data_IF_037888366165
#
_entry.id   IF_037888366165
#
_cell.length_a   1.000
_cell.length_b   1.000
_cell.length_c   1.000
_cell.angle_alpha   90.00
_cell.angle_beta   90.00
_cell.angle_gamma   90.00
#
_symmetry.space_group_name_H-M   'P 1'
#
loop_
_entity.id
_entity.type
_entity.pdbx_description
1 polymer ?
#
# COMPACT_ATOMS: atom_id res chain seq x y z
N UNK A 1 5.77 -19.63 -10.14
CA UNK A 1 4.84 -18.37 -8.88
C UNK A 1 4.87 -17.42 -9.69
N UNK A 2 3.82 -16.40 -10.21
CA UNK A 2 3.92 -14.88 -10.69
C UNK A 2 4.53 -14.31 -9.94
N UNK A 3 5.63 -13.37 -9.89
CA UNK A 3 6.26 -12.76 -9.25
C UNK A 3 5.64 -11.57 -8.90
N UNK A 4 5.56 -11.04 -7.18
CA UNK A 4 5.07 -10.36 -6.92
C UNK A 4 5.11 -8.45 -7.54
N UNK A 5 4.55 -7.70 -8.55
CA UNK A 5 4.84 -6.75 -8.81
C UNK A 5 5.40 -5.67 -7.13
N UNK A 6 6.37 -5.02 -7.78
CA UNK A 6 7.22 -4.49 -6.83
C UNK A 6 6.76 -3.06 -7.42
N UNK A 7 6.07 -1.85 -6.66
CA UNK A 7 5.86 -0.65 -7.78
C UNK A 7 7.44 0.40 -6.15
N UNK A 8 7.60 1.28 -7.32
CA UNK A 8 8.73 2.29 -6.96
C UNK A 8 8.15 3.15 -7.03
N UNK A 9 6.88 3.87 -8.21
CA UNK A 9 6.62 5.05 -8.67
C UNK A 9 5.44 4.90 -8.23
N UNK A 10 4.77 6.20 -8.31
CA UNK A 10 3.28 6.19 -8.52
C UNK A 10 2.61 6.45 -9.44
N UNK A 11 2.88 5.15 -10.35
CA UNK A 11 2.37 5.57 -11.65
C UNK A 11 1.28 4.90 -11.91
N UNK A 12 0.40 4.92 -12.96
CA UNK A 12 -1.27 4.73 -13.10
C UNK A 12 -1.53 3.52 -12.37
N UNK A 13 -0.77 2.09 -12.81
CA UNK A 13 -0.77 0.43 -12.55
C UNK A 13 -0.30 0.34 -11.15
N UNK A 14 0.30 1.36 -10.46
CA UNK A 14 0.66 1.54 -9.22
C UNK A 14 -0.87 2.01 -8.46
N UNK A 15 -1.11 2.54 -8.83
CA UNK A 15 -2.40 3.42 -8.52
C UNK A 15 -3.27 2.41 -8.38
N UNK A 16 -3.95 1.94 -9.10
CA UNK A 16 -4.78 0.64 -9.47
C UNK A 16 -4.59 -0.21 -9.00
N UNK A 17 -3.27 -1.06 -8.79
CA UNK A 17 -3.33 -1.94 -7.93
C UNK A 17 -3.33 -2.04 -5.90
N UNK A 18 -3.59 -0.57 -5.77
CA UNK A 18 -3.58 -0.11 -4.08
C UNK A 18 -4.87 -0.20 -4.39
N UNK A 19 -5.49 0.39 -5.25
CA UNK A 19 -7.43 0.50 -5.18
C UNK A 19 -8.20 -0.60 -5.37
N UNK A 20 -7.37 -1.99 -6.41
CA UNK A 20 -7.71 -3.15 -6.09
C UNK A 20 -7.29 -3.57 -4.65
N UNK A 21 -6.33 -3.66 -4.34
CA UNK A 21 -6.30 -3.93 -3.04
C UNK A 21 -6.88 -3.91 -1.91
N UNK A 22 -7.09 -2.18 -1.93
CA UNK A 22 -8.56 -2.01 -0.89
C UNK A 22 -9.80 -2.40 -1.08
N UNK A 23 -10.08 -3.01 -2.11
CA UNK A 23 -11.61 -3.47 -2.46
C UNK A 23 -11.44 -4.68 -2.39
N UNK A 24 -10.36 -5.57 -2.19
CA UNK A 24 -10.70 -6.68 -2.04
C UNK A 24 -10.01 -7.04 -0.64
N UNK A 25 -9.49 -6.22 0.33
CA UNK A 25 -8.68 -5.90 1.55
C UNK A 25 -7.29 -6.85 1.59
N UNK A 26 -6.44 -6.82 0.56
CA UNK A 26 -5.60 -7.25 0.32
C UNK A 26 -4.47 -7.24 1.33
N UNK A 27 -3.43 -7.92 1.64
CA UNK A 27 -1.89 -7.10 2.14
C UNK A 27 -0.86 -6.55 1.25
N UNK A 28 -0.67 -5.69 1.79
CA UNK A 28 0.58 -4.96 0.99
C UNK A 28 1.78 -4.54 1.49
N UNK A 29 2.80 -5.12 1.38
CA UNK A 29 4.05 -4.65 1.67
C UNK A 29 4.60 -3.49 1.45
N UNK A 30 4.55 -2.32 2.44
CA UNK A 30 5.15 -1.14 2.16
C UNK A 30 6.62 -0.90 2.79
N UNK A 31 7.45 -0.18 2.49
CA UNK A 31 8.75 0.21 2.74
C UNK A 31 8.91 1.62 2.59
N UNK A 32 9.52 2.19 3.69
CA UNK A 32 9.60 3.72 4.18
C UNK A 32 10.75 3.90 5.22
N UNK A 33 11.36 4.61 4.56
CA UNK A 33 12.38 5.04 5.66
C UNK A 33 13.14 3.47 6.16
N UNK A 34 13.75 2.76 5.02
CA UNK A 34 14.31 1.55 5.42
C UNK A 34 13.50 0.87 6.31
N UNK A 35 12.10 1.30 6.68
CA UNK A 35 11.18 -0.12 7.53
C UNK A 35 9.95 -0.31 6.55
N UNK A 36 9.93 -2.18 6.56
CA UNK A 36 9.01 -2.61 5.86
C UNK A 36 7.67 -2.80 6.89
N UNK A 37 6.88 -2.57 6.15
CA UNK A 37 5.16 -2.96 6.98
C UNK A 37 4.37 -3.85 6.02
N UNK A 38 3.63 -4.29 7.02
CA UNK A 38 2.81 -6.05 5.88
C UNK A 38 1.50 -5.27 6.66
N UNK A 39 0.70 -4.74 5.36
CA UNK A 39 -1.41 -4.00 6.35
C UNK A 39 -2.19 -5.09 5.14
N UNK A 40 -3.17 -4.81 5.96
CA UNK A 40 -3.99 -4.94 5.32
C UNK A 40 -4.75 -3.69 5.15
N UNK A 41 -4.79 -3.55 3.59
CA UNK A 41 -5.49 -2.11 2.63
C UNK A 41 -7.19 -2.11 3.49
N UNK A 42 -6.89 -1.06 3.72
CA UNK A 42 -8.59 -0.59 4.15
C UNK A 42 -9.21 0.59 3.06
N UNK A 43 -8.01 1.56 3.22
CA UNK A 43 -8.83 2.66 2.20
C UNK A 43 -7.69 3.57 1.67
N UNK A 44 -7.99 3.90 0.50
CA UNK A 44 -7.25 5.08 -0.47
C UNK A 44 -7.49 6.20 -0.16
N UNK A 45 -6.94 7.34 -0.28
CA UNK A 45 -7.07 8.01 0.40
C UNK A 45 -6.47 9.03 -0.82
N UNK A 46 -7.26 9.32 -2.26
CA UNK A 46 -7.17 10.23 -2.81
C UNK A 46 -7.44 11.50 -2.87
N UNK A 47 -6.48 12.48 -2.73
CA UNK A 47 -6.69 14.06 -2.10
C UNK A 47 -5.71 14.93 -2.78
N UNK A 48 -5.44 14.86 -4.38
CA UNK A 48 -5.02 15.59 -5.43
C UNK A 48 -3.13 15.85 -5.34
N UNK A 49 -2.92 15.99 -4.06
CA UNK A 49 -1.07 16.35 -3.99
C UNK A 49 -0.71 15.21 -2.78
N UNK A 50 -2.00 14.67 -1.96
CA UNK A 50 -1.28 14.33 -0.94
C UNK A 50 -2.02 12.67 -0.61
N UNK A 51 -1.71 12.03 -1.59
CA UNK A 51 -2.68 10.49 -1.87
C UNK A 51 -1.62 9.65 -0.93
N UNK A 52 -2.69 8.58 0.07
CA UNK A 52 -1.94 8.14 1.62
C UNK A 52 -3.34 6.68 1.74
N UNK A 53 -2.43 5.84 1.46
CA UNK A 53 -2.93 4.33 2.00
C UNK A 53 -3.25 4.18 3.40
N UNK A 54 -4.37 3.98 3.84
CA UNK A 54 -4.69 3.53 5.29
C UNK A 54 -4.67 2.04 5.15
N UNK A 55 -3.83 1.45 6.46
CA UNK A 55 -3.78 0.06 6.30
C UNK A 55 -4.22 -0.45 7.94
N UNK A 56 -4.15 -1.92 7.71
CA UNK A 56 -4.66 -2.00 9.14
C UNK A 56 -2.94 -2.95 9.49
N UNK A 57 -2.44 -3.04 10.72
CA UNK A 57 -2.06 -4.25 10.92
C UNK A 57 -2.32 -5.65 11.42
N UNK A 58 -1.92 -6.23 10.53
CA UNK A 58 -2.60 -7.93 10.96
C UNK A 58 -2.62 -8.28 12.35
N UNK A 59 -1.57 -8.20 13.26
CA UNK A 59 -1.32 -8.83 14.66
C UNK A 59 -1.58 -7.69 15.21
N UNK A 60 -2.23 -6.56 15.74
CA UNK A 60 -2.81 -5.61 16.19
C UNK A 60 -3.95 -4.55 16.31
N UNK A 61 -4.63 -5.14 15.02
CA UNK A 61 -5.60 -3.96 14.26
C UNK A 61 -5.68 -2.58 14.53
N UNK A 62 -4.51 -2.30 14.43
CA UNK A 62 -4.15 -1.20 14.40
C UNK A 62 -4.08 -0.01 13.22
N UNK A 63 -4.64 0.94 12.88
CA UNK A 63 -4.70 1.45 12.06
C UNK A 63 -3.45 2.70 11.67
N UNK A 64 -2.71 2.71 10.45
CA UNK A 64 -1.58 3.28 10.21
C UNK A 64 -1.90 4.25 8.86
N UNK A 65 -1.48 5.07 8.68
CA UNK A 65 -1.70 6.09 7.23
C UNK A 65 -0.03 5.73 6.44
N UNK A 66 -0.26 5.65 5.77
CA UNK A 66 1.17 5.69 4.75
C UNK A 66 1.27 6.45 3.64
N UNK A 67 1.61 8.22 3.51
CA UNK A 67 1.30 8.61 2.07
C UNK A 67 2.58 7.88 1.20
N UNK A 68 1.91 7.82 0.13
CA UNK A 68 2.38 7.32 -0.97
C UNK A 68 3.62 7.81 -1.43
N UNK A 69 3.81 8.98 -1.36
CA UNK A 69 4.88 9.60 -1.66
C UNK A 69 5.97 9.71 -0.69
N UNK A 70 6.01 9.37 0.50
CA UNK A 70 6.71 8.68 1.51
C UNK A 70 7.28 7.25 1.26
N UNK A 71 6.92 6.78 0.37
CA UNK A 71 6.87 5.16 -0.05
C UNK A 71 8.24 5.02 -0.82
N UNK A 72 8.79 3.81 -0.74
CA UNK A 72 10.06 3.71 -1.52
C UNK A 72 9.85 2.59 -2.19
N UNK A 73 8.79 1.96 -1.61
CA UNK A 73 8.28 1.15 -2.54
C UNK A 73 7.12 0.13 -1.85
N UNK A 74 6.37 -0.75 -2.84
CA UNK A 74 5.28 -1.22 -2.11
C UNK A 74 4.82 -2.52 -3.01
N UNK A 75 4.42 -3.98 -2.44
CA UNK A 75 3.81 -4.95 -3.67
C UNK A 75 2.51 -5.26 -2.81
N UNK A 76 1.54 -5.45 -3.47
CA UNK A 76 0.42 -6.34 -3.19
C UNK A 76 0.44 -7.93 -3.36
N UNK A 77 0.49 -8.12 -1.78
CA UNK A 77 0.80 -9.82 -1.75
C UNK A 77 -0.64 -10.56 -2.35
N UNK A 78 -0.52 -11.59 -3.03
CA UNK A 78 -1.57 -12.77 -3.16
C UNK A 78 -2.98 -13.04 -2.29
#
# INVERSE_FOLDING_TARGET
MPAIPEYRSLAPEALDALERAVREHRRVALRRRGTEYVVVAERLITSGRDDALAGRLPMTGELLTFRLRDLESFAVLP
#
